data_IF_826362795845
#
_entry.id   IF_826362795845
#
_cell.length_a   1.000
_cell.length_b   1.000
_cell.length_c   1.000
_cell.angle_alpha   90.00
_cell.angle_beta   90.00
_cell.angle_gamma   90.00
#
_symmetry.space_group_name_H-M   'P 1'
#
loop_
_entity.id
_entity.type
_entity.pdbx_description
1 polymer ?
#
# COMPACT_ATOMS: atom_id res chain seq x y z
N UNK A 1 -37.40 -28.05 35.92
CA UNK A 1 -36.07 -27.90 36.35
C UNK A 1 -35.42 -28.73 34.90
N UNK A 2 -35.48 -30.03 34.86
CA UNK A 2 -35.02 -30.83 33.71
C UNK A 2 -34.81 -30.34 32.21
N UNK A 3 -35.95 -30.29 31.92
CA UNK A 3 -36.10 -29.15 30.58
C UNK A 3 -35.48 -27.97 30.67
N UNK A 4 -35.45 -26.98 31.34
CA UNK A 4 -34.59 -25.69 31.67
C UNK A 4 -33.53 -26.04 31.23
N UNK A 5 -32.39 -27.02 32.72
CA UNK A 5 -31.14 -27.42 32.24
C UNK A 5 -30.55 -27.78 30.94
N UNK A 6 -31.57 -28.76 30.11
CA UNK A 6 -31.57 -28.94 28.92
C UNK A 6 -31.52 -27.94 27.97
N UNK A 7 -32.37 -27.07 27.88
CA UNK A 7 -32.51 -26.12 26.84
C UNK A 7 -31.08 -24.93 27.79
N UNK A 8 -31.13 -24.70 28.36
CA UNK A 8 -29.69 -23.62 29.12
C UNK A 8 -28.24 -24.73 28.68
N UNK A 9 -28.14 -25.81 28.90
CA UNK A 9 -27.10 -26.38 28.01
C UNK A 9 -27.34 -26.61 26.61
N UNK A 10 -28.41 -26.86 25.90
CA UNK A 10 -27.89 -26.49 24.08
C UNK A 10 -27.65 -25.31 23.68
N UNK A 11 -28.38 -23.78 24.85
CA UNK A 11 -27.88 -22.82 23.94
C UNK A 11 -26.05 -22.72 24.27
N UNK A 12 -25.61 -23.19 25.70
CA UNK A 12 -24.31 -23.09 26.08
C UNK A 12 -23.32 -23.66 24.87
N UNK A 13 -23.96 -24.46 24.44
CA UNK A 13 -22.91 -25.56 23.47
C UNK A 13 -23.31 -24.59 21.87
N UNK A 14 -24.54 -24.85 21.65
CA UNK A 14 -24.44 -23.95 20.63
C UNK A 14 -23.45 -22.47 20.48
N UNK A 15 -23.82 -21.24 21.88
CA UNK A 15 -22.62 -20.66 21.94
C UNK A 15 -21.09 -20.52 21.00
N UNK A 16 -20.98 -21.87 21.91
CA UNK A 16 -19.52 -22.38 22.30
C UNK A 16 -19.05 -22.67 20.69
N UNK A 17 -20.14 -23.56 20.16
CA UNK A 17 -19.76 -24.23 18.41
C UNK A 17 -19.90 -22.64 17.77
N UNK A 18 -20.55 -21.53 18.14
CA UNK A 18 -20.72 -20.76 17.03
C UNK A 18 -19.37 -19.49 17.45
N UNK A 19 -19.17 -19.50 18.63
CA UNK A 19 -17.73 -18.98 18.75
C UNK A 19 -16.35 -19.73 18.62
N UNK A 20 -16.50 -20.77 18.74
CA UNK A 20 -15.29 -21.91 18.13
C UNK A 20 -15.19 -21.88 16.40
N UNK A 21 -16.12 -21.56 16.07
CA UNK A 21 -16.63 -21.80 14.26
C UNK A 21 -15.79 -20.06 13.82
N UNK A 22 -16.10 -19.22 14.45
CA UNK A 22 -15.69 -17.85 14.62
C UNK A 22 -14.38 -17.36 14.33
N UNK A 23 -13.67 -17.91 15.90
CA UNK A 23 -12.22 -18.14 15.82
C UNK A 23 -11.39 -19.01 15.06
N UNK A 24 -12.05 -19.83 15.02
CA UNK A 24 -11.28 -21.19 13.88
C UNK A 24 -11.04 -20.29 12.33
N UNK A 25 -12.55 -19.35 11.99
CA UNK A 25 -12.59 -18.35 10.86
C UNK A 25 -11.60 -17.57 10.92
N UNK A 26 -11.69 -17.11 12.00
CA UNK A 26 -10.92 -15.27 11.75
C UNK A 26 -8.93 -16.18 11.54
N UNK A 27 -8.51 -16.78 12.62
CA UNK A 27 -6.92 -17.93 12.24
C UNK A 27 -6.74 -18.61 10.89
N UNK A 28 -7.63 -18.83 10.77
CA UNK A 28 -8.08 -19.47 9.08
C UNK A 28 -7.80 -18.44 8.59
N UNK A 29 -8.49 -17.05 8.31
CA UNK A 29 -8.28 -15.71 7.40
C UNK A 29 -7.41 -15.12 7.60
N UNK A 30 -6.62 -15.32 8.59
CA UNK A 30 -5.38 -14.49 9.21
C UNK A 30 -4.14 -15.21 8.56
N UNK A 31 -4.22 -16.57 8.09
CA UNK A 31 -3.15 -17.13 8.01
C UNK A 31 -2.49 -17.62 9.09
N UNK A 32 -2.85 -17.71 9.90
CA UNK A 32 -2.43 -17.78 11.52
C UNK A 32 -1.52 -19.56 11.58
N UNK A 33 -2.30 -20.42 11.22
CA UNK A 33 -1.63 -21.48 11.11
C UNK A 33 -0.45 -21.84 9.56
N UNK A 34 0.20 -20.77 8.59
CA UNK A 34 1.16 -20.88 8.20
C UNK A 34 2.01 -20.61 8.14
N UNK A 35 3.08 -21.42 8.43
CA UNK A 35 4.68 -21.67 8.18
C UNK A 35 5.21 -21.14 6.88
N UNK A 36 6.36 -19.84 7.15
CA UNK A 36 7.04 -19.63 6.16
C UNK A 36 8.30 -20.69 5.95
N UNK A 37 8.37 -21.32 4.82
CA UNK A 37 10.09 -21.87 4.48
C UNK A 37 10.58 -21.21 3.78
N UNK A 38 11.90 -20.90 3.99
CA UNK A 38 13.04 -20.48 2.81
C UNK A 38 12.87 -21.04 1.94
N UNK A 39 13.00 -20.12 0.49
CA UNK A 39 12.54 -20.71 -0.21
C UNK A 39 13.63 -20.50 -2.40
N UNK A 40 14.23 -18.86 -0.91
CA UNK A 40 15.32 -18.29 -1.86
C UNK A 40 16.83 -18.78 -1.91
N UNK A 41 17.20 -19.04 -3.04
CA UNK A 41 18.63 -20.04 -2.89
C UNK A 41 19.90 -18.70 -3.04
N UNK A 42 19.37 -17.46 -3.16
CA UNK A 42 20.45 -16.25 -3.59
C UNK A 42 20.76 -15.87 -2.18
N UNK A 43 21.68 -14.36 -2.35
CA UNK A 43 21.84 -14.04 -0.85
C UNK A 43 20.92 -12.57 -1.09
N UNK A 44 20.25 -11.77 0.18
CA UNK A 44 19.85 -10.49 0.67
C UNK A 44 20.62 -9.92 1.18
N UNK A 45 20.06 -8.24 0.46
CA UNK A 45 20.78 -6.98 1.05
C UNK A 45 19.91 -6.23 1.19
N UNK A 46 19.77 -5.89 2.67
CA UNK A 46 18.90 -4.75 2.59
C UNK A 46 19.35 -3.41 2.26
N UNK A 47 18.51 -2.83 1.94
CA UNK A 47 18.45 -1.33 0.91
C UNK A 47 18.43 -0.31 2.46
N UNK A 48 19.59 0.19 2.53
CA UNK A 48 19.51 1.18 3.73
C UNK A 48 18.68 2.70 2.79
N UNK A 49 17.84 3.32 3.75
CA UNK A 49 17.28 4.48 3.63
C UNK A 49 16.15 4.77 3.12
N UNK A 50 15.11 3.30 2.85
CA UNK A 50 13.90 3.73 3.16
C UNK A 50 13.19 2.93 3.93
N UNK A 51 12.46 3.46 4.68
CA UNK A 51 11.66 3.07 5.86
C UNK A 51 9.89 3.15 5.27
N UNK A 52 9.88 2.29 5.75
CA UNK A 52 8.09 1.66 5.40
C UNK A 52 7.96 1.76 4.01
N UNK A 53 8.81 1.33 3.60
CA UNK A 53 8.26 0.51 1.82
C UNK A 53 7.13 -0.11 1.86
N UNK A 54 6.65 0.82 1.14
CA UNK A 54 4.69 0.03 0.97
C UNK A 54 4.03 -0.80 -0.44
N UNK A 55 4.74 -0.11 -1.26
CA UNK A 55 4.41 -0.60 -3.04
C UNK A 55 5.47 0.10 -3.78
N UNK A 56 5.67 -0.89 -4.63
CA UNK A 56 7.03 -0.83 -5.64
C UNK A 56 5.88 -0.95 -7.22
N UNK A 57 7.13 -0.22 -8.07
CA UNK A 57 6.59 -0.84 -10.01
C UNK A 57 8.04 -0.82 -10.28
N UNK A 58 7.95 -1.16 -11.60
CA UNK A 58 9.36 -1.22 -12.26
C UNK A 58 9.01 -0.73 -13.78
N UNK A 59 9.67 0.52 -14.45
CA UNK A 59 9.79 0.47 -15.46
C UNK A 59 11.02 -0.42 -16.30
N UNK A 60 10.18 -1.37 -16.59
CA UNK A 60 11.14 -2.85 -17.27
C UNK A 60 12.03 -2.09 -18.45
N UNK A 61 11.47 -1.17 -19.14
CA UNK A 61 12.37 -0.66 -20.52
C UNK A 61 13.88 0.02 -19.85
N UNK A 62 13.64 0.76 -18.70
CA UNK A 62 14.60 1.23 -18.52
C UNK A 62 15.49 0.57 -16.80
N UNK A 63 14.82 -0.24 -16.41
CA UNK A 63 15.08 -1.11 -15.69
C UNK A 63 15.23 -0.27 -14.50
N UNK A 64 13.96 0.71 -14.66
CA UNK A 64 13.61 1.25 -12.98
C UNK A 64 13.11 1.14 -12.15
N UNK A 65 13.28 0.71 -10.59
CA UNK A 65 12.27 0.62 -9.61
C UNK A 65 11.65 1.95 -8.97
N UNK A 66 10.75 2.01 -9.17
CA UNK A 66 9.97 3.08 -7.97
C UNK A 66 9.11 2.55 -6.89
N UNK A 67 9.38 3.55 -5.83
CA UNK A 67 8.77 2.64 -5.01
C UNK A 67 8.18 4.04 -3.90
N UNK A 68 7.06 3.73 -3.00
CA UNK A 68 6.44 4.35 -2.32
C UNK A 68 6.52 3.83 -1.21
N UNK A 69 6.78 4.93 0.17
CA UNK A 69 7.28 5.04 1.32
C UNK A 69 6.66 5.57 2.37
N UNK A 70 6.58 5.40 3.66
CA UNK A 70 6.08 6.27 4.59
C UNK A 70 6.29 5.03 6.46
N UNK A 71 7.05 6.00 6.72
CA UNK A 71 7.29 5.23 8.50
C UNK A 71 5.80 5.12 9.21
N UNK A 72 4.82 4.59 8.99
CA UNK A 72 3.73 4.65 9.31
C UNK A 72 3.38 4.75 11.08
N UNK A 73 4.85 3.78 11.50
CA UNK A 73 4.59 4.25 13.21
C UNK A 73 4.87 5.84 13.35
N UNK A 74 5.87 5.78 13.06
CA UNK A 74 6.20 7.84 13.33
C UNK A 74 4.83 9.07 12.97
N UNK A 75 4.34 8.25 11.40
CA UNK A 75 3.43 9.27 11.16
C UNK A 75 1.89 8.81 11.74
N UNK A 76 1.65 8.00 12.38
CA UNK A 76 0.67 7.83 13.08
C UNK A 76 0.99 8.58 14.52
N UNK A 77 1.91 8.77 15.27
CA UNK A 77 2.23 9.60 16.22
C UNK A 77 2.34 11.04 15.90
N UNK A 78 2.98 11.79 14.37
CA UNK A 78 3.17 12.59 14.22
C UNK A 78 2.62 12.96 12.71
N UNK A 79 1.33 13.81 12.43
CA UNK A 79 1.22 14.05 11.70
C UNK A 79 2.20 14.96 10.27
N UNK A 80 2.83 15.41 10.86
CA UNK A 80 4.14 16.09 10.18
C UNK A 80 4.83 14.90 9.11
N UNK A 81 4.63 14.26 9.71
CA UNK A 81 5.69 12.81 9.12
C UNK A 81 4.98 12.60 7.77
N UNK A 82 5.58 13.35 6.54
CA UNK A 82 5.60 13.29 4.76
C UNK A 82 5.88 11.50 5.01
N UNK A 83 5.16 10.99 3.85
CA UNK A 83 6.37 9.59 3.10
C UNK A 83 6.50 10.38 1.78
N UNK A 84 6.90 9.35 1.04
CA UNK A 84 8.19 10.03 -0.14
C UNK A 84 7.57 9.16 -1.27
N UNK A 85 8.61 9.19 -2.50
CA UNK A 85 8.93 8.30 -3.54
C UNK A 85 10.38 8.52 -3.41
N UNK A 86 11.13 6.94 -4.05
CA UNK A 86 12.53 6.91 -4.46
C UNK A 86 11.82 5.97 -5.75
N UNK A 87 13.49 6.15 -6.50
CA UNK A 87 13.62 5.45 -7.64
C UNK A 87 14.91 5.06 -7.15
N UNK A 88 15.31 3.83 -8.19
CA UNK A 88 16.79 3.22 -8.30
C UNK A 88 16.77 2.13 -9.39
N UNK A 89 18.27 2.47 -10.00
CA UNK A 89 18.53 1.81 -11.31
C UNK A 89 19.15 0.80 -10.99
N UNK A 90 18.14 -0.66 -11.53
CA UNK A 90 18.96 -2.22 -11.22
C UNK A 90 19.80 -2.75 -12.02
N UNK A 91 20.04 -1.62 -13.41
CA UNK A 91 21.09 -2.35 -13.72
C UNK A 91 22.27 -1.92 -13.13
N UNK A 92 22.40 -0.82 -12.41
CA UNK A 92 23.68 -0.75 -11.40
C UNK A 92 23.61 -1.28 -9.82
N UNK A 93 24.49 -2.79 -9.73
CA UNK A 93 24.38 -2.76 -8.35
C UNK A 93 24.47 -2.55 -6.98
N UNK A 94 25.13 -1.50 -7.43
CA UNK A 94 25.50 -0.62 -6.21
C UNK A 94 24.58 0.52 -6.26
N UNK A 95 23.48 0.94 -6.96
CA UNK A 95 22.58 1.95 -7.48
C UNK A 95 21.63 1.73 -5.46
N UNK A 96 21.21 2.92 -4.79
CA UNK A 96 20.84 3.17 -3.49
C UNK A 96 19.67 3.55 -3.89
N UNK A 97 18.60 4.08 -3.19
CA UNK A 97 17.12 4.54 -3.55
C UNK A 97 17.64 5.81 -3.48
N UNK A 98 17.42 6.93 -4.62
CA UNK A 98 17.42 8.00 -5.28
C UNK A 98 15.33 9.16 -4.39
N UNK A 99 15.89 9.63 -3.14
CA UNK A 99 14.69 10.56 -2.94
C UNK A 99 14.09 10.85 -4.25
N UNK A 100 13.24 10.80 -4.70
CA UNK A 100 12.67 11.84 -6.13
C UNK A 100 11.20 12.78 -5.44
N UNK A 101 10.62 12.46 -4.57
CA UNK A 101 9.88 13.25 -3.80
C UNK A 101 9.67 12.98 -2.24
N UNK A 102 9.27 14.42 -1.80
CA UNK A 102 9.27 14.54 -0.25
C UNK A 102 8.77 15.54 0.31
N UNK A 103 8.29 16.61 -0.58
CA UNK A 103 8.28 17.58 0.63
C UNK A 103 7.37 19.10 -0.09
N UNK A 104 7.13 19.01 -1.55
CA UNK A 104 6.34 20.40 -2.14
C UNK A 104 5.40 20.28 -2.35
N UNK A 105 4.47 20.11 -3.21
CA UNK A 105 3.21 19.99 -3.12
C UNK A 105 2.64 18.95 -3.75
N UNK A 106 1.41 17.82 -3.84
CA UNK A 106 0.89 17.90 -2.32
C UNK A 106 1.48 17.80 -1.17
N UNK A 107 1.37 19.18 -0.11
CA UNK A 107 1.62 18.96 1.47
C UNK A 107 0.78 17.72 1.78
N UNK A 108 1.24 17.16 2.91
CA UNK A 108 1.00 16.13 3.91
C UNK A 108 0.82 14.64 3.11
N UNK A 109 1.67 14.66 2.28
CA UNK A 109 2.12 13.64 1.35
C UNK A 109 1.92 12.16 2.20
N UNK A 110 1.09 11.34 1.82
CA UNK A 110 1.16 9.68 2.62
C UNK A 110 0.60 8.58 1.32
N UNK A 111 1.87 8.08 0.82
CA UNK A 111 1.75 7.62 -0.47
C UNK A 111 1.26 5.69 0.13
N UNK A 112 0.38 5.52 -0.89
CA UNK A 112 0.03 3.99 -0.77
C UNK A 112 0.24 3.35 -1.88
N UNK A 113 -0.63 2.99 -2.77
CA UNK A 113 -0.54 1.99 -4.11
C UNK A 113 -0.07 3.04 -4.85
N UNK A 114 1.49 2.42 -5.80
CA UNK A 114 1.85 3.48 -7.41
C UNK A 114 1.22 2.44 -9.00
N UNK A 115 0.97 3.36 -9.52
CA UNK A 115 1.25 2.63 -10.84
C UNK A 115 1.82 3.31 -11.88
N UNK A 116 2.94 2.80 -12.75
CA UNK A 116 3.60 3.48 -13.91
C UNK A 116 2.48 3.35 -14.86
N UNK A 117 2.95 4.53 -15.63
CA UNK A 117 2.27 4.44 -17.09
C UNK A 117 3.05 4.77 -18.40
N UNK A 118 4.07 4.16 -19.21
CA UNK A 118 4.70 4.75 -20.33
C UNK A 118 4.13 5.61 -20.81
N UNK A 119 4.67 6.70 -21.34
CA UNK A 119 4.57 7.82 -21.56
C UNK A 119 5.47 7.96 -23.51
N UNK A 120 4.80 8.24 -24.92
CA UNK A 120 5.63 9.21 -25.74
C UNK A 120 7.02 9.51 -25.23
N UNK A 121 6.95 10.43 -24.55
CA UNK A 121 7.81 11.42 -23.94
C UNK A 121 8.28 11.25 -22.33
N UNK A 122 8.27 10.35 -21.68
CA UNK A 122 8.50 9.79 -20.27
C UNK A 122 7.47 8.90 -19.63
N UNK A 123 7.51 9.07 -18.13
CA UNK A 123 6.85 8.24 -17.65
C UNK A 123 6.23 8.39 -16.69
N UNK A 124 4.61 8.82 -16.34
CA UNK A 124 4.04 9.00 -15.52
C UNK A 124 3.74 8.01 -14.20
N UNK A 125 3.53 8.51 -13.32
CA UNK A 125 3.37 8.06 -11.91
C UNK A 125 2.25 8.05 -11.23
N UNK A 126 0.87 7.45 -10.87
CA UNK A 126 -0.30 7.62 -10.43
C UNK A 126 0.24 7.33 -8.90
N UNK A 127 -0.47 7.67 -7.50
CA UNK A 127 -0.19 7.50 -6.46
C UNK A 127 -0.95 7.64 -5.72
N UNK A 128 -1.48 6.55 -5.12
CA UNK A 128 -2.62 6.82 -3.57
C UNK A 128 -1.88 7.57 -2.95
N UNK A 129 -2.83 8.49 -2.43
CA UNK A 129 -2.57 9.69 -0.90
C UNK A 129 -3.53 9.75 -0.15
N UNK A 130 -3.11 9.74 0.96
CA UNK A 130 -4.03 9.15 2.42
C UNK A 130 -3.21 10.63 3.23
N UNK A 131 -4.16 11.57 3.22
CA UNK A 131 -3.57 13.26 3.81
C UNK A 131 -4.04 12.79 5.10
N UNK A 132 -3.86 13.30 6.44
CA UNK A 132 -4.18 13.54 7.28
C UNK A 132 -5.17 13.64 8.17
N UNK A 133 -5.85 14.40 7.29
CA UNK A 133 -7.28 14.95 7.70
C UNK A 133 -8.36 13.94 6.86
N UNK A 134 -7.81 12.72 6.58
CA UNK A 134 -8.80 11.25 6.43
C UNK A 134 -9.27 11.50 5.02
N UNK A 135 -8.61 12.60 3.88
CA UNK A 135 -9.15 12.79 2.74
C UNK A 135 -8.35 11.39 1.56
N UNK A 136 -8.86 11.13 0.48
CA UNK A 136 -8.36 10.35 -0.49
C UNK A 136 -8.20 10.84 -1.37
N UNK A 137 -6.82 11.05 -2.11
CA UNK A 137 -6.59 11.18 -3.71
C UNK A 137 -5.61 9.94 -4.46
N UNK A 138 -6.02 10.29 -5.67
CA UNK A 138 -4.56 9.75 -7.07
C UNK A 138 -4.17 11.25 -7.05
N UNK A 139 -2.40 11.02 -6.85
CA UNK A 139 -1.92 12.70 -7.13
C UNK A 139 -1.28 11.50 -8.68
N UNK A 140 -1.25 12.21 -9.29
CA UNK A 140 -0.54 12.42 -10.89
C UNK A 140 0.69 13.09 -11.24
N UNK A 141 2.10 12.06 -11.25
CA UNK A 141 3.38 12.78 -11.70
C UNK A 141 3.67 12.28 -12.44
N UNK A 142 4.65 13.43 -13.46
CA UNK A 142 5.62 13.51 -15.17
C UNK A 142 6.77 13.36 -14.34
N UNK A 143 7.54 11.97 -14.59
CA UNK A 143 8.64 11.90 -14.73
C UNK A 143 9.82 12.69 -15.43
N UNK A 144 10.82 13.87 -14.96
CA UNK A 144 11.23 14.61 -15.94
C UNK A 144 12.57 14.64 -15.38
N UNK A 145 13.74 13.61 -15.97
CA UNK A 145 14.50 13.35 -15.68
C UNK A 145 15.13 13.27 -14.77
N UNK A 146 15.03 13.41 -13.22
CA UNK A 146 15.22 13.13 -11.86
C UNK A 146 14.40 13.11 -11.19
N UNK A 147 13.35 14.14 -11.62
CA UNK A 147 12.74 14.63 -10.31
C UNK A 147 11.37 14.24 -10.74
N UNK A 148 9.99 14.35 -10.07
CA UNK A 148 8.54 13.95 -9.99
C UNK A 148 8.16 15.67 -10.47
N UNK A 149 7.33 15.84 -11.15
CA UNK A 149 6.91 17.06 -11.67
C UNK A 149 4.83 16.83 -11.33
N UNK A 150 4.68 17.51 -10.37
CA UNK A 150 2.97 17.03 -9.33
C UNK A 150 2.36 17.43 -10.90
N UNK A 151 1.43 16.71 -11.59
CA UNK A 151 0.27 17.53 -12.28
C UNK A 151 -1.36 17.79 -12.50
N UNK A 152 -1.45 16.64 -11.50
CA UNK A 152 -2.97 16.99 -10.75
C UNK A 152 -2.91 15.63 -9.48
N UNK A 153 -4.33 16.64 -8.72
CA UNK A 153 -4.61 15.59 -7.68
C UNK A 153 -6.15 15.18 -8.32
N UNK A 154 -6.14 14.10 -7.97
CA UNK A 154 -7.69 13.49 -8.82
C UNK A 154 -8.56 13.14 -7.15
N UNK A 155 -9.85 13.51 -7.02
CA UNK A 155 -10.04 12.93 -5.79
C UNK A 155 -11.67 12.78 -6.43
N UNK A 156 -12.34 11.43 -5.80
CA UNK A 156 -13.53 11.28 -6.00
C UNK A 156 -14.43 10.75 -5.05
N UNK A 157 -15.59 10.64 -4.62
CA UNK A 157 -16.61 9.90 -3.41
C UNK A 157 -16.88 9.00 -3.92
N UNK A 158 -16.07 7.81 -4.78
CA UNK A 158 -16.21 6.50 -4.77
C UNK A 158 -14.44 6.43 -4.36
N UNK A 159 -13.72 6.90 -3.62
CA UNK A 159 -12.54 6.44 -2.97
C UNK A 159 -13.06 6.69 -1.55
N UNK A 160 -13.40 5.17 -1.11
CA UNK A 160 -13.57 4.70 0.20
C UNK A 160 -12.37 4.51 1.15
N UNK A 161 -11.68 4.03 0.45
CA UNK A 161 -10.17 3.21 1.26
C UNK A 161 -9.64 2.70 0.41
N UNK A 162 -9.18 3.70 -0.76
CA UNK A 162 -8.29 3.43 -1.87
C UNK A 162 -6.92 2.24 -1.25
N UNK A 163 -6.73 1.51 -1.80
CA UNK A 163 -5.56 0.41 -1.30
C UNK A 163 -4.26 0.62 -2.69
N UNK A 164 -4.82 0.26 -3.77
CA UNK A 164 -3.68 0.38 -5.01
C UNK A 164 -4.46 0.62 -6.33
N UNK A 165 -4.10 1.22 -7.33
CA UNK A 165 -5.12 1.38 -8.46
C UNK A 165 -3.94 0.73 -9.92
N UNK A 166 -4.19 0.57 -11.06
CA UNK A 166 -3.98 -0.09 -11.93
C UNK A 166 -3.98 1.41 -13.07
N UNK A 167 -2.66 1.62 -13.26
CA UNK A 167 -2.97 3.13 -14.52
C UNK A 167 -3.07 2.30 -15.93
N UNK A 168 -3.96 2.85 -16.94
CA UNK A 168 -4.28 2.46 -18.14
C UNK A 168 -4.28 3.85 -19.06
N UNK A 169 -4.04 4.65 -18.62
CA UNK A 169 -4.02 5.88 -19.70
C UNK A 169 -3.68 7.22 -19.27
N UNK A 170 -3.52 8.08 -19.61
CA UNK A 170 -3.09 9.33 -19.04
C UNK A 170 -3.81 9.71 -17.71
N UNK A 171 -4.48 9.94 -18.02
CA UNK A 171 -5.98 9.77 -16.69
C UNK A 171 -7.47 9.23 -16.21
N UNK A 172 -6.52 7.48 -16.74
CA UNK A 172 -7.44 6.53 -16.55
C UNK A 172 -6.82 5.32 -15.92
N UNK A 173 -7.85 5.03 -14.62
CA UNK A 173 -7.06 4.02 -13.88
C UNK A 173 -8.48 3.27 -13.02
N UNK A 174 -7.76 1.69 -12.56
CA UNK A 174 -8.68 1.53 -11.58
C UNK A 174 -8.17 1.46 -10.18
N UNK A 175 -9.15 1.09 -9.64
CA UNK A 175 -8.78 1.56 -7.92
C UNK A 175 -9.18 0.17 -7.15
N UNK A 176 -8.77 -0.06 -6.15
CA UNK A 176 -9.10 -1.38 -5.36
C UNK A 176 -9.02 -0.99 -3.98
N UNK A 177 -10.70 -0.29 -3.33
CA UNK A 177 -10.79 -0.15 -2.18
C UNK A 177 -10.98 -1.41 -1.16
N UNK A 178 -10.16 -1.61 0.07
CA UNK A 178 -9.55 -2.71 0.86
C UNK A 178 -10.72 -2.64 2.21
N UNK A 179 -11.11 -1.59 2.34
CA UNK A 179 -12.23 -1.46 3.21
C UNK A 179 -13.81 -1.15 2.94
N UNK A 180 -14.80 -1.87 2.82
CA UNK A 180 -16.08 -2.35 2.19
C UNK A 180 -17.01 -0.65 2.71
N UNK A 181 -16.26 0.43 3.07
CA UNK A 181 -16.83 1.63 3.91
C UNK A 181 -17.43 2.94 3.11
#
# INVERSE_FOLDING_TARGET
MRKFLIWSGSILLILLLVCSFLVIRFLTSSNYFTTLEPHFAGSCQMLPGVVGAEDLDIDIATGTLYLSALDRRRAGDDPLINGALYRMDLNDPEARPQLIWGGAEPGDFRPHGISLLPQPDGLRIFVINHPSDGSHAVEIFDVADTQLQHRETITDPLFKSPNDLAAIGPRRFYIGNDLAR
#
